data_IF_823712629839
#
_entry.id   IF_823712629839
#
_cell.length_a   1.000
_cell.length_b   1.000
_cell.length_c   1.000
_cell.angle_alpha   90.00
_cell.angle_beta   90.00
_cell.angle_gamma   90.00
#
_symmetry.space_group_name_H-M   'P 1'
#
loop_
_entity.id
_entity.type
_entity.pdbx_description
1 polymer ?
#
# COMPACT_ATOMS: atom_id res chain seq x y z
N UNK A 1 -14.27 -12.67 -13.85
CA UNK A 1 -13.44 -12.96 -12.31
C UNK A 1 -13.63 -11.96 -10.94
N UNK A 2 -14.49 -11.86 -9.87
CA UNK A 2 -14.12 -11.03 -9.28
C UNK A 2 -13.05 -10.76 -8.08
N UNK A 3 -12.41 -9.78 -8.39
CA UNK A 3 -11.20 -9.61 -7.13
C UNK A 3 -10.95 -8.74 -5.74
N UNK A 4 -10.93 -9.56 -4.87
CA UNK A 4 -10.57 -8.64 -3.90
C UNK A 4 -8.98 -8.13 -3.47
N UNK A 5 -8.63 -7.22 -3.90
CA UNK A 5 -7.21 -6.29 -2.76
C UNK A 5 -7.04 -5.90 -1.42
N UNK A 6 -6.69 -6.59 -1.01
CA UNK A 6 -6.44 -6.46 0.66
C UNK A 6 -4.89 -5.40 0.60
N UNK A 7 -5.23 -4.56 1.46
CA UNK A 7 -4.00 -3.83 1.46
C UNK A 7 -3.64 -3.40 2.98
N UNK A 8 -2.56 -4.31 3.30
CA UNK A 8 -2.19 -3.91 5.11
C UNK A 8 -0.90 -3.11 5.05
N UNK A 9 -1.42 -2.05 5.33
CA UNK A 9 -1.01 -0.61 5.69
C UNK A 9 -0.40 -0.33 7.36
N UNK A 10 0.39 0.38 6.78
CA UNK A 10 1.34 0.47 8.53
C UNK A 10 0.27 1.39 9.73
N UNK A 11 -0.36 2.20 8.93
CA UNK A 11 -1.01 3.23 10.32
C UNK A 11 -2.02 2.82 10.48
N UNK A 12 -2.47 3.76 12.12
CA UNK A 12 -3.65 3.11 12.60
C UNK A 12 -4.61 3.30 11.82
N UNK A 13 -5.78 3.18 12.06
CA UNK A 13 -7.49 2.96 11.87
C UNK A 13 -7.96 4.82 11.83
N UNK A 14 -7.24 5.18 13.05
CA UNK A 14 -7.61 6.49 13.15
C UNK A 14 -7.06 7.70 12.60
N UNK A 15 -5.81 7.47 11.74
CA UNK A 15 -5.04 8.57 10.91
C UNK A 15 -5.16 8.27 9.39
N UNK A 16 -5.65 6.94 8.89
CA UNK A 16 -5.57 6.50 7.48
C UNK A 16 -5.01 7.14 6.33
N UNK A 17 -3.88 7.62 6.70
CA UNK A 17 -3.16 8.60 5.74
C UNK A 17 -2.81 7.84 4.90
N UNK A 18 -1.95 6.60 5.01
CA UNK A 18 -1.95 5.41 3.96
C UNK A 18 -2.47 5.23 2.68
N UNK A 19 -3.62 4.92 3.29
CA UNK A 19 -4.71 4.46 2.67
C UNK A 19 -5.21 5.42 1.75
N UNK A 20 -5.17 6.97 2.17
CA UNK A 20 -5.70 7.45 1.22
C UNK A 20 -4.90 7.95 0.12
N UNK A 21 -3.89 8.02 0.82
CA UNK A 21 -2.72 7.90 -0.48
C UNK A 21 -2.90 7.07 -1.58
N UNK A 22 -2.79 5.70 -0.71
CA UNK A 22 -2.75 4.34 -1.76
C UNK A 22 -4.29 4.34 -3.05
N UNK A 23 -5.51 4.74 -1.89
CA UNK A 23 -6.59 4.52 -3.14
C UNK A 23 -6.34 5.88 -4.00
N UNK A 24 -6.03 6.83 -3.56
CA UNK A 24 -5.81 8.31 -4.46
C UNK A 24 -5.20 7.81 -5.76
N UNK A 25 -4.12 7.00 -5.69
CA UNK A 25 -3.66 6.93 -6.74
C UNK A 25 -3.94 5.69 -7.63
N UNK A 26 -4.85 4.77 -7.07
CA UNK A 26 -5.70 3.49 -7.32
C UNK A 26 -6.52 4.58 -8.49
N UNK A 27 -7.35 5.39 -7.90
CA UNK A 27 -8.77 6.11 -8.16
C UNK A 27 -8.34 6.66 -8.77
N UNK A 28 -6.72 7.56 -9.57
CA UNK A 28 -5.86 8.24 -10.28
C UNK A 28 -5.54 7.43 -11.28
N UNK A 29 -4.60 6.72 -11.21
CA UNK A 29 -3.77 5.70 -12.56
C UNK A 29 -4.66 4.87 -13.14
N UNK A 30 -5.94 4.06 -12.14
CA UNK A 30 -6.13 2.98 -12.52
C UNK A 30 -7.56 2.67 -13.27
N UNK A 31 -8.42 2.05 -14.21
CA UNK A 31 -9.43 2.09 -14.59
C UNK A 31 -10.27 0.53 -13.98
N UNK A 32 -10.90 0.34 -13.04
CA UNK A 32 -11.44 -0.83 -12.46
C UNK A 32 -12.50 -0.56 -12.14
N UNK A 33 -13.20 -1.49 -12.48
CA UNK A 33 -14.90 -1.96 -12.15
C UNK A 33 -15.13 -2.49 -10.89
N UNK A 34 -15.80 -1.15 -10.45
CA UNK A 34 -15.94 -1.25 -8.87
C UNK A 34 -16.90 -2.91 -8.36
N UNK A 35 -17.62 -3.13 -9.05
CA UNK A 35 -18.36 -4.04 -9.06
C UNK A 35 -18.00 -5.35 -9.13
N UNK A 36 -16.74 -5.88 -9.85
CA UNK A 36 -15.89 -6.74 -9.97
C UNK A 36 -14.51 -6.77 -8.84
N UNK A 37 -13.76 -5.72 -8.76
CA UNK A 37 -12.94 -5.16 -7.81
C UNK A 37 -13.39 -4.38 -6.40
N UNK A 38 -13.08 -5.42 -4.97
CA UNK A 38 -13.34 -4.81 -4.15
C UNK A 38 -11.73 -4.07 -3.37
N UNK A 39 -11.63 -3.11 -2.38
CA UNK A 39 -10.10 -2.76 -2.22
C UNK A 39 -10.54 -2.79 -0.85
N UNK A 40 -9.98 -3.04 0.16
CA UNK A 40 -10.21 -3.33 1.77
C UNK A 40 -8.75 -3.23 2.07
N UNK A 41 -8.81 -2.33 2.96
CA UNK A 41 -7.72 -1.62 3.77
C UNK A 41 -7.82 -2.81 5.25
N UNK A 42 -6.71 -3.01 5.40
CA UNK A 42 -6.47 -3.60 7.02
C UNK A 42 -5.02 -3.06 7.59
N UNK A 43 -5.00 -2.26 8.67
CA UNK A 43 -4.37 -1.44 9.49
C UNK A 43 -3.64 -1.95 10.51
N UNK A 44 -2.07 -2.06 10.48
CA UNK A 44 -1.37 -2.99 11.09
C UNK A 44 -1.24 -2.41 12.64
N UNK A 45 -1.59 -0.97 12.70
CA UNK A 45 -1.08 -0.04 13.79
C UNK A 45 0.08 -0.02 14.28
N UNK A 46 1.43 -0.18 13.81
CA UNK A 46 2.72 0.09 14.00
C UNK A 46 3.65 -1.20 12.78
N UNK A 47 4.50 -1.50 12.07
CA UNK A 47 5.45 -1.97 11.24
C UNK A 47 5.80 -3.67 12.06
N UNK A 48 5.79 -3.51 13.58
CA UNK A 48 6.43 -4.49 13.68
C UNK A 48 5.14 -5.51 14.17
N UNK A 49 3.94 -5.19 13.85
CA UNK A 49 2.37 -6.12 13.47
C UNK A 49 2.08 -6.97 12.85
N UNK A 50 3.16 -6.54 11.83
CA UNK A 50 2.66 -7.67 10.35
C UNK A 50 1.99 -9.06 10.39
N UNK A 51 2.78 -9.96 11.38
CA UNK A 51 1.70 -11.39 11.57
C UNK A 51 0.87 -10.83 12.09
N UNK A 52 0.49 -10.14 13.34
CA UNK A 52 -0.48 -10.06 13.99
C UNK A 52 -2.25 -9.80 13.48
N UNK A 53 -1.80 -9.27 12.44
CA UNK A 53 -3.31 -8.95 11.25
C UNK A 53 -3.68 -10.34 10.18
N UNK A 54 -2.82 -11.60 10.43
CA UNK A 54 -3.05 -13.04 9.68
C UNK A 54 -4.44 -13.29 10.41
N UNK A 55 -4.66 -12.78 11.33
CA UNK A 55 -6.25 -13.81 11.35
C UNK A 55 -7.64 -12.89 10.62
N UNK A 56 -7.35 -11.40 10.55
CA UNK A 56 -7.64 -10.57 10.15
C UNK A 56 -8.08 -10.65 8.39
N UNK A 57 -6.74 -10.80 7.53
CA UNK A 57 -6.45 -10.93 6.71
C UNK A 57 -7.27 -12.47 6.02
N UNK A 58 -7.21 -13.10 7.06
CA UNK A 58 -7.66 -14.89 6.42
C UNK A 58 -9.34 -14.95 7.00
N UNK A 59 -9.76 -14.25 7.92
CA UNK A 59 -11.05 -13.62 8.16
C UNK A 59 -11.81 -12.95 6.96
N UNK A 60 -11.50 -11.98 6.31
CA UNK A 60 -11.67 -11.06 5.39
C UNK A 60 -11.57 -12.10 3.54
N UNK A 61 -10.37 -12.91 3.86
CA UNK A 61 -10.20 -14.47 2.63
C UNK A 61 -11.50 -14.98 3.02
N UNK A 62 -11.98 -16.00 3.54
CA UNK A 62 -12.67 -16.23 3.72
C UNK A 62 -14.08 -15.91 3.84
N UNK A 63 -14.53 -15.02 3.97
CA UNK A 63 -15.76 -13.99 4.07
C UNK A 63 -15.88 -13.41 2.72
N UNK A 64 -14.94 -13.13 1.49
CA UNK A 64 -15.12 -12.90 0.04
C UNK A 64 -15.20 -13.91 -0.47
N UNK A 65 -14.58 -15.19 -0.05
CA UNK A 65 -14.72 -16.45 -0.81
C UNK A 65 -15.74 -17.05 -0.39
N UNK A 66 -16.51 -17.11 0.26
CA UNK A 66 -18.00 -17.35 1.02
C UNK A 66 -19.12 -17.10 0.15
N UNK A 67 -19.31 -15.59 -0.20
CA UNK A 67 -20.17 -15.03 -0.94
C UNK A 67 -20.35 -15.85 -2.73
N UNK A 68 -18.95 -16.21 -3.35
CA UNK A 68 -19.35 -16.78 -4.67
C UNK A 68 -18.22 -17.51 -5.03
N UNK A 69 -18.51 -18.58 -6.38
CA UNK A 69 -17.53 -18.83 -7.59
C UNK A 69 -16.78 -18.26 -7.94
N UNK A 70 -15.51 -18.35 -8.54
CA UNK A 70 -14.36 -17.44 -9.22
C UNK A 70 -14.09 -15.89 -8.51
N UNK A 71 -14.34 -16.20 -7.09
CA UNK A 71 -13.74 -15.00 -6.18
C UNK A 71 -12.15 -15.32 -5.57
N UNK A 72 -11.53 -14.43 -6.15
CA UNK A 72 -9.96 -14.16 -5.23
C UNK A 72 -9.29 -13.47 -4.54
N UNK A 73 -8.53 -13.18 -3.82
CA UNK A 73 -8.05 -12.51 -2.93
C UNK A 73 -7.00 -12.23 -3.03
N UNK A 74 -6.08 -10.89 -3.42
CA UNK A 74 -4.97 -10.75 -3.15
C UNK A 74 -4.28 -9.68 -2.08
N UNK A 75 -3.38 -10.43 -1.66
CA UNK A 75 -3.09 -9.78 -0.05
C UNK A 75 -1.26 -9.18 -0.60
N UNK A 76 -1.84 -7.68 -0.42
CA UNK A 76 -0.85 -6.53 -0.71
C UNK A 76 -0.38 -5.87 0.77
N UNK A 77 0.68 -5.77 1.18
CA UNK A 77 1.66 -5.28 2.11
C UNK A 77 2.47 -4.31 1.55
N UNK A 78 1.71 -2.98 2.34
CA UNK A 78 2.24 -2.09 2.26
C UNK A 78 3.28 -0.93 3.36
N UNK A 79 4.70 -1.46 3.33
CA UNK A 79 5.70 -0.73 4.03
C UNK A 79 6.12 0.52 3.87
N UNK A 80 6.39 0.96 4.61
CA UNK A 80 7.72 2.66 5.13
C UNK A 80 9.15 1.93 5.40
N UNK A 81 10.09 2.36 4.37
CA UNK A 81 11.64 2.18 4.82
C UNK A 81 12.23 2.55 5.22
N UNK A 82 11.52 3.81 6.40
CA UNK A 82 12.32 4.41 7.52
C UNK A 82 14.07 5.10 6.78
N UNK A 83 14.61 4.59 7.67
CA UNK A 83 15.64 5.23 7.44
C UNK A 83 16.91 3.63 7.37
N UNK A 84 16.30 2.90 6.24
CA UNK A 84 17.11 1.57 6.26
C UNK A 84 18.69 1.45 5.34
N UNK A 85 18.94 2.88 4.87
CA UNK A 85 20.22 2.79 4.42
C UNK A 85 21.04 3.46 5.66
N UNK A 86 20.67 3.58 6.45
CA UNK A 86 21.30 4.23 7.56
C UNK A 86 21.64 3.35 8.94
N UNK A 87 20.21 2.83 9.00
CA UNK A 87 19.84 2.24 10.12
C UNK A 87 19.67 0.12 9.70
N UNK A 88 20.66 0.05 10.08
CA UNK A 88 20.93 -1.73 10.12
C UNK A 88 19.64 -2.60 10.65
N UNK A 89 18.87 -2.35 11.70
CA UNK A 89 17.65 -2.46 12.07
C UNK A 89 16.33 -2.19 10.98
N UNK A 90 16.14 -1.46 10.50
CA UNK A 90 15.44 -1.28 9.15
C UNK A 90 15.55 -1.90 7.81
N UNK A 91 16.96 -2.06 7.88
CA UNK A 91 17.31 -3.29 6.63
C UNK A 91 16.87 -4.36 7.12
N UNK A 92 17.27 -4.69 8.08
CA UNK A 92 16.70 -6.43 8.49
C UNK A 92 15.68 -6.59 8.46
N UNK A 93 14.93 -5.64 9.07
CA UNK A 93 13.11 -5.52 9.28
C UNK A 93 12.56 -5.63 7.86
N UNK A 94 12.97 -5.03 7.19
CA UNK A 94 12.50 -5.46 5.61
C UNK A 94 12.78 -6.57 4.73
N UNK A 95 14.35 -7.02 5.11
CA UNK A 95 14.50 -8.04 4.49
C UNK A 95 13.43 -9.52 5.13
N UNK A 96 13.18 -9.09 6.32
CA UNK A 96 12.46 -10.07 7.01
C UNK A 96 11.17 -10.11 6.30
N UNK A 97 10.85 -8.96 6.12
CA UNK A 97 9.38 -8.43 5.86
C UNK A 97 9.22 -9.24 4.21
N UNK A 98 10.00 -8.69 3.42
CA UNK A 98 9.98 -9.38 2.23
C UNK A 98 10.50 -10.79 2.02
N UNK A 99 11.06 -11.59 2.99
CA UNK A 99 10.98 -12.66 2.78
C UNK A 99 9.64 -13.00 2.99
N UNK A 100 9.21 -13.11 4.36
CA UNK A 100 7.66 -13.33 4.55
C UNK A 100 6.44 -13.16 3.78
N UNK A 101 6.77 -12.07 2.89
CA UNK A 101 5.78 -11.46 1.91
C UNK A 101 5.86 -12.77 0.23
N UNK A 102 6.96 -13.07 0.57
CA UNK A 102 7.58 -14.24 -0.37
C UNK A 102 7.01 -15.77 -0.10
N UNK A 103 7.32 -16.05 0.70
CA UNK A 103 6.74 -17.37 1.56
C UNK A 103 5.25 -17.70 1.38
N UNK A 104 4.61 -16.72 1.88
CA UNK A 104 3.12 -15.98 2.10
C UNK A 104 2.72 -16.00 0.50
N UNK A 105 3.35 -15.71 -0.73
CA UNK A 105 3.33 -15.36 -1.60
C UNK A 105 2.19 -14.33 -1.87
N UNK A 106 2.49 -12.85 -0.78
CA UNK A 106 1.72 -12.06 -1.05
C UNK A 106 2.70 -10.77 -1.59
N UNK A 107 2.51 -10.37 -2.18
CA UNK A 107 2.80 -9.05 -2.79
C UNK A 107 3.44 -7.86 -1.72
N UNK A 108 4.64 -7.75 -2.26
CA UNK A 108 5.55 -6.29 -1.49
C UNK A 108 5.13 -5.30 -1.40
N UNK A 109 5.23 -4.04 -1.35
CA UNK A 109 5.05 -2.40 -1.84
C UNK A 109 5.81 -2.07 -0.36
N UNK A 110 6.44 -1.03 -1.03
CA UNK A 110 7.82 -0.41 0.04
C UNK A 110 7.65 1.42 -0.31
N UNK A 111 7.29 2.10 0.40
CA UNK A 111 7.55 3.48 0.09
C UNK A 111 9.53 3.95 0.72
N UNK A 112 10.31 4.63 -0.02
CA UNK A 112 11.28 4.79 0.23
C UNK A 112 11.18 5.83 1.11
N UNK A 113 11.86 5.87 2.43
CA UNK A 113 11.54 6.82 3.73
C UNK A 113 9.94 6.01 4.16
N UNK A 114 9.20 7.31 3.72
CA UNK A 114 7.79 7.26 4.01
C UNK A 114 6.78 7.69 3.23
N UNK A 115 5.33 6.72 3.20
CA UNK A 115 5.01 7.17 2.19
C UNK A 115 4.62 8.78 1.82
N UNK A 116 4.44 9.64 2.73
CA UNK A 116 4.17 11.19 2.83
C UNK A 116 5.30 11.53 1.64
N UNK A 117 6.81 11.37 1.73
CA UNK A 117 7.86 11.53 1.14
C UNK A 117 7.67 11.27 -0.13
N UNK A 118 7.37 9.94 -0.52
CA UNK A 118 7.05 9.28 -1.99
C UNK A 118 6.09 10.41 -2.69
N UNK A 119 4.94 10.68 -2.01
CA UNK A 119 3.56 11.22 -3.00
C UNK A 119 4.05 13.21 -2.93
N UNK A 120 4.67 13.58 -2.00
CA UNK A 120 4.71 15.49 -1.89
C UNK A 120 5.79 15.55 -1.29
N UNK A 121 7.51 14.70 -1.73
CA UNK A 121 8.80 15.31 -1.67
C UNK A 121 9.20 15.55 0.05
N UNK A 122 8.06 15.92 0.94
CA UNK A 122 8.42 16.09 2.04
C UNK A 122 8.60 15.66 2.98
N UNK A 123 9.16 15.34 4.28
CA UNK A 123 8.68 14.83 5.94
C UNK A 123 7.49 15.45 6.20
N UNK A 124 6.57 14.72 6.64
CA UNK A 124 5.96 15.22 7.41
C UNK A 124 5.87 14.83 8.62
N UNK A 125 5.12 15.70 9.65
CA UNK A 125 5.06 15.24 11.25
C UNK A 125 4.15 14.61 11.39
N UNK A 126 3.59 13.44 12.30
CA UNK A 126 3.01 12.36 12.98
C UNK A 126 1.86 12.98 13.10
N UNK A 127 1.47 14.43 13.81
CA UNK A 127 0.16 15.06 13.60
C UNK A 127 -0.50 15.70 12.40
N UNK A 128 0.23 16.05 11.86
CA UNK A 128 -0.35 16.64 10.49
C UNK A 128 -0.41 15.56 9.30
N UNK A 129 0.04 14.29 9.13
CA UNK A 129 -0.15 13.22 8.51
C UNK A 129 -1.45 13.08 7.82
N UNK A 130 -2.65 13.25 8.64
CA UNK A 130 -3.98 12.80 8.17
C UNK A 130 -4.47 14.01 8.02
N UNK A 131 -4.26 15.27 8.44
CA UNK A 131 -4.40 16.68 7.64
C UNK A 131 -3.81 16.87 6.13
N UNK A 132 -2.63 16.53 5.99
CA UNK A 132 -1.79 16.43 4.97
C UNK A 132 -2.02 15.52 4.00
N UNK A 133 -2.48 14.27 4.15
CA UNK A 133 -3.16 13.36 3.23
C UNK A 133 -4.48 13.83 2.35
N UNK A 134 -5.55 14.32 3.31
CA UNK A 134 -6.63 14.86 3.10
C UNK A 134 -6.54 15.72 2.68
N UNK A 135 -5.93 17.26 2.58
CA UNK A 135 -5.70 18.20 1.82
C UNK A 135 -4.74 17.69 0.26
N UNK A 136 -4.33 16.43 0.35
CA UNK A 136 -3.49 15.92 -1.62
C UNK A 136 -4.67 15.66 -1.76
N UNK A 137 -5.60 15.02 -1.44
CA UNK A 137 -6.41 14.35 -2.06
C UNK A 137 -7.41 15.36 -2.95
N UNK A 138 -7.58 16.38 -1.38
CA UNK A 138 -8.87 17.33 -1.79
C UNK A 138 -8.14 18.14 -2.98
N UNK A 139 -6.61 18.47 -3.15
CA UNK A 139 -6.17 19.63 -4.32
C UNK A 139 -5.82 18.54 -5.19
N UNK A 140 -6.34 17.15 -5.42
CA UNK A 140 -6.56 15.84 -6.42
C UNK A 140 -4.65 16.61 -6.90
N UNK A 141 -3.45 16.87 -5.80
CA UNK A 141 -2.08 16.24 -5.83
C UNK A 141 -1.44 15.24 -6.74
N UNK A 142 -2.24 14.28 -6.90
CA UNK A 142 -1.83 13.01 -7.34
C UNK A 142 -1.53 12.93 -9.12
N UNK A 143 -1.79 14.49 -9.37
CA UNK A 143 -2.06 14.61 -11.10
C UNK A 143 -0.77 14.96 -11.25
N UNK A 144 0.25 15.54 -9.95
CA UNK A 144 1.52 16.20 -10.29
C UNK A 144 2.63 14.63 -9.86
N UNK A 145 2.09 13.75 -9.39
CA UNK A 145 3.12 13.12 -8.79
C UNK A 145 3.40 12.00 -10.36
N UNK A 146 4.88 11.94 -10.39
CA UNK A 146 5.13 11.24 -11.80
C UNK A 146 5.28 9.84 -11.50
N UNK A 147 4.92 9.23 -12.54
CA UNK A 147 4.35 7.65 -12.57
C UNK A 147 5.88 7.09 -12.06
N UNK A 148 7.12 7.51 -12.86
CA UNK A 148 8.54 6.72 -12.61
C UNK A 148 8.92 6.63 -11.23
N UNK A 149 8.33 7.87 -10.43
CA UNK A 149 8.48 7.51 -8.97
C UNK A 149 8.01 6.50 -8.50
N UNK A 150 6.77 6.03 -8.68
CA UNK A 150 6.15 4.74 -8.24
C UNK A 150 6.10 3.49 -9.08
N UNK A 151 6.37 3.69 -9.83
CA UNK A 151 7.25 2.65 -10.32
C UNK A 151 8.54 2.05 -10.38
N UNK A 152 9.46 2.34 -9.78
CA UNK A 152 10.84 2.11 -9.21
C UNK A 152 10.96 0.36 -9.22
N UNK A 153 11.73 -0.11 -9.85
CA UNK A 153 12.35 -1.54 -9.70
C UNK A 153 13.14 -1.83 -8.48
N UNK A 154 14.10 -0.76 -7.93
CA UNK A 154 14.89 -0.58 -6.58
C UNK A 154 14.45 0.55 -5.92
N UNK A 155 15.31 0.36 -4.62
CA UNK A 155 15.25 1.72 -3.58
C UNK A 155 15.55 2.78 -4.12
N UNK A 156 14.98 3.47 -4.23
CA UNK A 156 15.54 4.96 -4.52
C UNK A 156 14.89 6.37 -3.84
N UNK A 157 15.66 7.68 -3.34
CA UNK A 157 14.56 8.09 -2.93
C UNK A 157 13.49 8.84 -3.08
N UNK A 158 12.22 8.83 -2.43
CA UNK A 158 11.22 9.08 -2.70
C UNK A 158 10.55 8.90 -3.97
N UNK A 159 10.32 7.26 -3.84
CA UNK A 159 10.22 6.10 -5.10
C UNK A 159 9.24 5.31 -4.43
N UNK A 160 8.56 4.25 -4.90
CA UNK A 160 7.53 3.40 -4.79
C UNK A 160 7.87 2.57 -5.78
N UNK A 161 7.24 0.92 -5.37
CA UNK A 161 6.99 0.14 -6.49
C UNK A 161 5.55 -0.07 -6.95
N UNK A 162 4.58 0.70 -6.09
CA UNK A 162 3.18 0.57 -5.58
C UNK A 162 2.66 0.20 -7.19
N UNK A 163 3.23 1.28 -8.22
CA UNK A 163 2.27 1.14 -9.61
C UNK A 163 2.37 -0.05 -10.49
N UNK A 164 3.34 -0.86 -10.36
CA UNK A 164 4.49 -1.82 -10.63
C UNK A 164 3.49 -3.28 -10.39
N UNK A 165 3.30 -3.37 -8.67
CA UNK A 165 2.13 -4.41 -8.45
C UNK A 165 1.09 -3.85 -8.76
N UNK A 166 0.28 -2.59 -9.14
CA UNK A 166 -1.38 -2.95 -9.03
C UNK A 166 -1.35 -2.65 -10.50
N UNK A 167 -0.43 -2.56 -11.40
CA UNK A 167 -0.74 -3.21 -13.32
C UNK A 167 -0.62 -4.31 -13.24
N UNK A 168 -0.32 -5.39 -12.60
CA UNK A 168 -0.45 -6.99 -12.16
C UNK A 168 -2.01 -7.36 -12.00
N UNK A 169 -2.67 -6.62 -12.10
CA UNK A 169 -4.22 -6.26 -11.15
C UNK A 169 -5.25 -5.83 -12.22
N UNK A 170 -5.11 -4.32 -11.97
CA UNK A 170 -5.57 -3.22 -12.37
C UNK A 170 -5.17 -2.88 -13.91
N UNK A 171 -5.92 -2.45 -14.75
CA UNK A 171 -5.72 -2.09 -16.18
C UNK A 171 -5.62 -0.20 -15.57
N UNK A 172 -4.09 0.56 -16.43
CA UNK A 172 -3.63 1.93 -16.24
C UNK A 172 -4.82 1.99 -17.14
N UNK A 173 -5.21 3.53 -17.17
CA UNK A 173 -5.86 4.87 -17.72
C UNK A 173 -4.66 4.33 -18.97
N UNK A 174 -4.97 4.95 -19.67
CA UNK A 174 -4.77 5.86 -21.02
C UNK A 174 -4.90 7.04 -21.23
#
# INVERSE_FOLDING_TARGET
MSLQLIFVVETNKTCKSDWIYIKDTIDYFFEYDRTAIKLTPVYMDGKGKYKNKEKEISKNIAAYKAGGKGRQTKVIYCFDCDDYNTKQEDAFFLKKVRQYCAEQKYDFVWFCKDIERVYTGKKVNAVDKKKKSEEFKKKKQISGVKVDKLSAAEYQENTSNILRILEQYLDMKR
#
